data_IF_908007963622
#
_entry.id   IF_908007963622
#
_cell.length_a   1.000
_cell.length_b   1.000
_cell.length_c   1.000
_cell.angle_alpha   90.00
_cell.angle_beta   90.00
_cell.angle_gamma   90.00
#
_symmetry.space_group_name_H-M   'P 1'
#
loop_
_entity.id
_entity.type
_entity.pdbx_description
1 polymer ?
#
# COMPACT_ATOMS: atom_id res chain seq x y z
N UNK A 1 -22.40 17.86 12.63
CA UNK A 1 -21.10 18.21 12.68
C UNK A 1 -20.37 16.47 12.67
N UNK A 2 -21.71 15.54 12.54
CA UNK A 2 -21.08 14.03 12.76
C UNK A 2 -21.98 13.89 11.20
N UNK A 3 -22.92 14.28 11.20
CA UNK A 3 -23.42 13.84 9.26
C UNK A 3 -21.75 13.87 7.56
N UNK A 4 -21.06 14.61 8.19
CA UNK A 4 -20.19 14.67 7.27
C UNK A 4 -18.90 13.40 7.81
N UNK A 5 -18.86 12.95 8.95
CA UNK A 5 -17.90 12.18 9.11
C UNK A 5 -18.79 10.97 8.73
N UNK A 6 -20.19 10.95 9.30
CA UNK A 6 -21.23 9.71 9.14
C UNK A 6 -21.30 9.09 7.66
N UNK A 7 -21.05 9.98 6.74
CA UNK A 7 -21.04 9.85 5.43
C UNK A 7 -19.40 9.73 4.71
N UNK A 8 -18.89 9.85 5.51
CA UNK A 8 -17.18 9.63 4.34
C UNK A 8 -16.59 8.58 5.19
N UNK A 9 -16.93 8.43 6.55
CA UNK A 9 -16.59 7.09 7.37
C UNK A 9 -17.95 5.83 7.35
N UNK A 10 -18.94 6.28 6.91
CA UNK A 10 -20.19 5.34 7.30
C UNK A 10 -20.17 3.95 6.34
N UNK A 11 -20.66 2.89 6.31
CA UNK A 11 -20.72 1.43 6.08
C UNK A 11 -20.45 1.63 4.32
N UNK A 12 -19.34 1.53 4.29
CA UNK A 12 -18.77 1.78 2.72
C UNK A 12 -19.56 0.36 1.86
N UNK A 13 -20.35 0.47 1.00
CA UNK A 13 -21.19 -0.26 0.05
C UNK A 13 -20.26 -1.25 -0.71
N UNK A 14 -20.48 -2.48 -0.77
CA UNK A 14 -19.39 -3.63 -0.88
C UNK A 14 -19.24 -3.35 -2.69
N UNK A 15 -19.63 -2.34 -3.33
CA UNK A 15 -19.11 -2.02 -4.60
C UNK A 15 -17.48 -1.50 -4.33
N UNK A 16 -17.16 -1.00 -3.20
CA UNK A 16 -16.35 -0.49 -2.60
C UNK A 16 -15.13 -1.72 -2.35
N UNK A 17 -15.63 -2.54 -2.17
CA UNK A 17 -14.71 -4.13 -1.91
C UNK A 17 -13.04 -4.01 -2.66
N UNK A 18 -13.81 -3.70 -4.38
CA UNK A 18 -12.82 -4.47 -5.40
C UNK A 18 -12.20 -3.14 -5.62
N UNK A 19 -12.16 -1.94 -5.13
CA UNK A 19 -11.47 -0.72 -5.84
C UNK A 19 -10.47 -0.81 -4.39
N UNK A 20 -11.06 -1.20 -3.04
CA UNK A 20 -9.59 -1.61 -2.27
C UNK A 20 -8.97 -2.81 -2.68
N UNK A 21 -9.41 -4.11 -3.09
CA UNK A 21 -8.51 -5.10 -3.93
C UNK A 21 -7.22 -4.52 -5.26
N UNK A 22 -8.21 -3.40 -5.48
CA UNK A 22 -7.15 -2.89 -6.91
C UNK A 22 -5.89 -2.12 -6.41
N UNK A 23 -6.72 -1.51 -5.59
CA UNK A 23 -5.30 -0.21 -4.90
C UNK A 23 -4.25 -1.29 -3.89
N UNK A 24 -4.63 -2.16 -3.24
CA UNK A 24 -3.98 -3.22 -3.25
C UNK A 24 -2.80 -4.15 -4.15
N UNK A 25 -3.49 -4.38 -5.32
CA UNK A 25 -2.29 -4.61 -6.41
C UNK A 25 -1.36 -3.65 -6.71
N UNK A 26 -2.22 -2.05 -6.50
CA UNK A 26 -0.78 -1.33 -7.51
C UNK A 26 0.10 -0.98 -5.97
N UNK A 27 -0.41 -0.90 -5.26
CA UNK A 27 0.59 -0.48 -4.07
C UNK A 27 1.62 -1.71 -3.79
N UNK A 28 0.84 -2.83 -4.02
CA UNK A 28 2.04 -4.37 -4.49
C UNK A 28 3.06 -4.31 -5.82
N UNK A 29 2.41 -3.61 -6.52
CA UNK A 29 3.29 -3.53 -7.46
C UNK A 29 4.64 -1.80 -7.69
N UNK A 30 3.66 -1.04 -7.26
CA UNK A 30 4.85 -0.10 -6.49
C UNK A 30 6.15 -0.50 -5.89
N UNK A 31 5.41 -1.17 -4.63
CA UNK A 31 6.19 -2.01 -3.59
C UNK A 31 7.86 -2.09 -4.51
N UNK A 32 7.21 -3.18 -5.70
CA UNK A 32 7.96 -4.18 -6.41
C UNK A 32 9.41 -3.56 -7.31
N UNK A 33 8.08 -2.36 -7.43
CA UNK A 33 9.19 -1.05 -8.51
C UNK A 33 10.42 -0.31 -7.17
N UNK A 34 9.98 -0.04 -6.50
CA UNK A 34 11.13 0.10 -5.80
C UNK A 34 11.98 -0.52 -5.13
N UNK A 35 11.80 -1.69 -4.63
CA UNK A 35 12.74 -2.95 -4.34
C UNK A 35 13.12 -3.03 -5.68
N UNK A 36 13.29 -3.34 -6.88
CA UNK A 36 13.73 -3.67 -7.49
C UNK A 36 14.95 -2.44 -8.18
N UNK A 37 14.54 -1.51 -8.75
CA UNK A 37 14.67 -0.26 -8.81
C UNK A 37 16.09 0.34 -8.17
N UNK A 38 15.45 -0.23 -6.76
CA UNK A 38 16.63 -0.06 -5.28
C UNK A 38 17.57 -0.19 -5.42
N UNK A 39 17.09 -1.81 -5.55
CA UNK A 39 18.33 -2.75 -6.00
C UNK A 39 19.07 -2.48 -7.20
N UNK A 40 18.79 -2.26 -8.47
CA UNK A 40 18.98 -2.08 -9.39
C UNK A 40 20.22 -0.81 -9.26
N UNK A 41 19.71 0.33 -8.80
CA UNK A 41 20.44 1.47 -8.32
C UNK A 41 21.96 1.41 -7.40
N UNK A 42 21.55 0.51 -6.60
CA UNK A 42 22.15 0.44 -5.68
C UNK A 42 22.98 -0.47 -5.66
N UNK A 43 23.36 -1.72 -7.11
CA UNK A 43 24.26 -2.21 -7.30
C UNK A 43 25.29 -1.74 -8.44
N UNK A 44 24.35 -0.94 -9.04
CA UNK A 44 25.27 -0.38 -10.82
C UNK A 44 25.96 1.24 -10.21
N UNK A 45 25.46 1.64 -8.96
CA UNK A 45 26.11 3.07 -8.78
C UNK A 45 26.71 2.99 -7.31
N UNK A 46 26.86 1.92 -6.48
CA UNK A 46 28.18 1.33 -5.55
C UNK A 46 27.30 2.74 -4.50
N UNK A 47 26.21 2.80 -4.33
CA UNK A 47 25.65 3.70 -3.17
C UNK A 47 25.97 3.73 -1.71
N UNK A 48 26.30 4.54 -0.90
CA UNK A 48 26.20 4.35 0.63
C UNK A 48 24.91 3.62 1.67
N UNK A 49 25.41 3.25 2.69
CA UNK A 49 24.55 2.50 3.29
C UNK A 49 23.17 3.28 3.87
N UNK A 50 23.23 4.88 3.67
CA UNK A 50 21.95 5.33 3.78
C UNK A 50 21.15 5.62 2.77
N UNK A 51 21.37 5.30 2.03
CA UNK A 51 20.35 4.60 0.29
C UNK A 51 19.79 3.49 0.76
N UNK A 52 20.86 2.48 1.16
CA UNK A 52 19.83 0.89 1.16
C UNK A 52 18.59 1.36 2.37
N UNK A 53 19.22 2.35 2.86
CA UNK A 53 18.16 2.69 4.51
C UNK A 53 16.87 3.13 3.72
N UNK A 54 17.35 4.00 2.81
CA UNK A 54 15.88 4.83 2.26
C UNK A 54 15.05 3.68 1.71
N UNK A 55 15.73 2.98 0.35
CA UNK A 55 15.39 2.11 0.06
C UNK A 55 14.41 1.33 1.33
N UNK A 56 15.12 0.88 1.80
CA UNK A 56 14.24 -0.16 2.94
C UNK A 56 13.23 0.20 3.57
N UNK A 57 13.45 1.73 4.08
CA UNK A 57 12.46 2.05 4.55
C UNK A 57 11.33 2.58 3.36
N UNK A 58 11.17 3.27 2.07
CA UNK A 58 10.59 3.15 1.29
C UNK A 58 9.65 1.80 0.98
N UNK A 59 10.25 0.39 1.16
CA UNK A 59 10.02 -0.26 0.78
C UNK A 59 8.78 -1.11 2.28
N UNK A 60 8.93 -1.01 2.99
CA UNK A 60 8.62 -0.70 4.39
C UNK A 60 7.12 -0.29 4.38
N UNK A 61 6.97 1.28 3.80
CA UNK A 61 6.00 1.89 4.32
C UNK A 61 5.15 1.72 3.03
N UNK A 62 5.46 1.07 1.59
CA UNK A 62 4.59 0.75 0.92
C UNK A 62 3.74 -0.77 1.29
N UNK A 63 4.89 -1.85 1.55
CA UNK A 63 4.44 -3.07 2.17
C UNK A 63 3.15 -2.52 3.38
N UNK A 64 3.69 -2.10 4.34
CA UNK A 64 2.63 -2.06 5.01
C UNK A 64 0.84 -1.28 4.69
N UNK A 65 1.21 -0.21 3.28
CA UNK A 65 0.04 0.34 2.91
C UNK A 65 -0.64 -1.00 1.97
N UNK A 66 0.41 -1.66 1.13
CA UNK A 66 -0.39 -3.04 0.41
C UNK A 66 -0.90 -3.97 1.74
N UNK A 67 -0.85 -4.01 3.30
CA UNK A 67 -1.17 -4.83 4.16
C UNK A 67 -2.35 -4.47 4.48
N UNK A 68 -2.50 -2.91 4.61
CA UNK A 68 -3.61 -2.22 5.17
C UNK A 68 -4.45 -2.54 3.89
N UNK A 69 -4.80 -1.97 2.63
CA UNK A 69 -5.25 -2.57 1.75
C UNK A 69 -6.02 -4.00 1.91
N UNK A 70 -5.24 -4.51 1.91
CA UNK A 70 -5.51 -6.31 2.39
C UNK A 70 -6.60 -6.88 2.90
N UNK A 71 -5.89 -5.96 3.97
CA UNK A 71 -6.93 -5.86 5.40
C UNK A 71 -8.54 -5.34 5.35
N UNK A 72 -8.17 -4.42 4.46
CA UNK A 72 -9.96 -3.62 4.09
C UNK A 72 -10.71 -4.46 3.17
N UNK A 73 -9.91 -5.47 2.29
CA UNK A 73 -10.60 -5.94 1.45
C UNK A 73 -11.08 -7.16 2.05
N UNK A 74 -10.23 -8.24 3.24
CA UNK A 74 -10.88 -8.82 3.69
C UNK A 74 -12.26 -8.90 4.54
N UNK A 75 -12.42 -7.43 5.28
CA UNK A 75 -13.05 -7.10 6.34
C UNK A 75 -14.29 -6.93 5.34
N UNK A 76 -14.22 -5.77 4.04
CA UNK A 76 -15.11 -5.63 3.43
C UNK A 76 -15.61 -6.78 2.90
N UNK A 77 -15.04 -8.10 2.46
CA UNK A 77 -15.73 -8.58 2.07
C UNK A 77 -16.53 -10.12 2.95
N UNK A 78 -15.89 -9.80 4.17
CA UNK A 78 -16.80 -10.68 5.48
C UNK A 78 -18.05 -9.88 6.29
N UNK A 79 -17.83 -8.74 5.64
CA UNK A 79 -19.17 -7.85 6.58
C UNK A 79 -20.18 -7.76 5.58
N UNK A 80 -20.43 -8.27 4.78
CA UNK A 80 -21.25 -8.81 3.30
C UNK A 80 -22.08 -9.98 3.40
#
# INVERSE_FOLDING_TARGET
MSEFIDNLFGPLSGEYCYYFYFLSILTFAIFLMVVVGGLYTGLTKGKDLGFYASVLGGSLAYFIVYFVNRLMYSICKKSL
#
